data_IF_478053562843
#
_entry.id   IF_478053562843
#
_cell.length_a   1.000
_cell.length_b   1.000
_cell.length_c   1.000
_cell.angle_alpha   90.00
_cell.angle_beta   90.00
_cell.angle_gamma   90.00
#
_symmetry.space_group_name_H-M   'P 1'
#
loop_
_entity.id
_entity.type
_entity.pdbx_description
1 polymer ?
#
# COMPACT_ATOMS: atom_id res chain seq x y z
N UNK A 1 -62.95 10.92 20.81
CA UNK A 1 -63.48 11.65 21.15
C UNK A 1 -63.10 13.12 21.79
N UNK A 2 -63.01 14.35 21.13
CA UNK A 2 -62.92 15.58 22.14
C UNK A 2 -61.97 15.79 23.31
N UNK A 3 -60.77 16.25 23.02
CA UNK A 3 -60.43 17.96 22.78
C UNK A 3 -61.14 18.67 23.65
N UNK A 4 -60.33 19.28 24.97
CA UNK A 4 -60.29 20.66 25.42
C UNK A 4 -59.38 21.27 25.86
N UNK A 5 -58.73 22.32 25.70
CA UNK A 5 -57.83 23.47 25.67
C UNK A 5 -58.15 24.34 26.84
N UNK A 6 -57.32 24.73 27.16
CA UNK A 6 -56.85 26.14 27.71
C UNK A 6 -55.46 26.53 27.89
N UNK A 7 -54.70 27.34 26.54
CA UNK A 7 -55.34 28.95 26.59
C UNK A 7 -54.50 29.60 28.25
N UNK A 8 -53.24 30.21 28.08
CA UNK A 8 -52.77 31.91 27.43
C UNK A 8 -51.89 32.25 27.79
N UNK A 9 -50.83 32.91 26.96
CA UNK A 9 -50.87 34.22 26.94
C UNK A 9 -48.92 34.32 28.13
N UNK A 10 -47.74 35.23 27.67
CA UNK A 10 -47.72 36.10 26.52
C UNK A 10 -46.00 35.95 26.46
N UNK A 11 -45.49 36.24 24.91
CA UNK A 11 -45.39 37.60 24.52
C UNK A 11 -43.73 37.98 24.17
N UNK A 12 -43.30 38.18 23.27
CA UNK A 12 -42.35 38.67 22.68
C UNK A 12 -41.50 38.43 21.85
N UNK A 13 -41.72 39.28 20.46
CA UNK A 13 -41.40 39.04 19.53
C UNK A 13 -40.10 39.89 19.47
N UNK A 14 -38.92 38.94 18.69
CA UNK A 14 -37.45 39.86 17.63
C UNK A 14 -36.80 38.65 16.95
N UNK A 15 -37.00 38.52 15.91
CA UNK A 15 -36.08 37.66 14.81
C UNK A 15 -34.92 38.67 14.40
N UNK A 16 -34.02 37.68 14.91
CA UNK A 16 -32.70 37.92 14.11
C UNK A 16 -32.47 36.63 13.60
N UNK A 17 -32.39 37.09 11.99
CA UNK A 17 -31.47 36.33 11.18
C UNK A 17 -29.82 36.63 11.23
N UNK A 18 -29.25 35.35 11.58
CA UNK A 18 -28.00 35.58 11.14
C UNK A 18 -27.37 34.39 10.90
N UNK A 19 -26.73 34.12 9.79
CA UNK A 19 -25.64 33.40 9.35
C UNK A 19 -25.25 32.03 9.25
N UNK A 20 -25.10 31.19 8.45
CA UNK A 20 -24.40 29.62 8.51
C UNK A 20 -23.19 29.50 8.97
N UNK A 21 -22.80 29.17 9.80
CA UNK A 21 -21.54 28.30 10.61
C UNK A 21 -21.09 27.07 9.64
N UNK A 22 -21.14 27.54 8.31
CA UNK A 22 -20.60 26.12 7.24
C UNK A 22 -18.88 26.03 8.02
N UNK A 23 -18.81 24.47 8.75
CA UNK A 23 -17.79 24.22 9.16
C UNK A 23 -16.76 24.13 8.08
N UNK A 24 -15.74 24.77 7.80
CA UNK A 24 -14.81 24.97 7.20
C UNK A 24 -13.95 23.07 7.64
N UNK A 25 -14.48 22.52 7.07
CA UNK A 25 -13.72 21.12 7.05
C UNK A 25 -11.87 21.64 6.55
N UNK A 26 -11.16 22.11 7.79
CA UNK A 26 -9.81 22.45 7.32
C UNK A 26 -9.20 20.73 7.02
N UNK A 27 -8.50 20.83 5.71
CA UNK A 27 -7.91 20.23 5.08
C UNK A 27 -6.76 20.11 5.84
N UNK A 28 -6.52 19.16 7.16
CA UNK A 28 -5.31 19.18 7.75
C UNK A 28 -4.39 18.53 6.82
N UNK A 29 -3.29 19.27 6.44
CA UNK A 29 -2.16 17.80 5.80
C UNK A 29 -1.73 16.78 5.86
N UNK A 30 -2.23 15.69 4.78
CA UNK A 30 -1.45 14.13 5.41
C UNK A 30 -0.34 14.64 4.91
N UNK A 31 0.24 14.41 5.91
CA UNK A 31 1.81 14.24 5.96
C UNK A 31 2.22 12.80 5.69
N UNK A 32 2.58 12.60 4.33
CA UNK A 32 3.82 11.29 3.88
C UNK A 32 3.69 10.50 4.95
N UNK A 33 3.46 9.07 5.17
CA UNK A 33 3.83 8.60 6.52
C UNK A 33 5.28 7.98 6.29
N UNK A 34 6.32 8.23 7.36
CA UNK A 34 7.77 8.33 7.31
C UNK A 34 7.87 6.75 7.63
N UNK A 35 9.00 5.73 7.17
CA UNK A 35 8.90 4.78 7.76
C UNK A 35 9.78 4.57 8.59
N UNK A 36 10.84 3.62 9.61
CA UNK A 36 11.82 3.89 9.98
C UNK A 36 13.08 4.34 9.25
N UNK A 37 14.05 4.91 9.85
CA UNK A 37 15.47 5.38 9.64
C UNK A 37 15.91 5.24 8.38
N UNK A 38 15.79 5.10 7.17
CA UNK A 38 16.24 4.58 5.93
C UNK A 38 17.34 5.25 5.29
N UNK A 39 18.14 4.42 5.18
CA UNK A 39 19.74 5.07 4.95
C UNK A 39 19.81 5.23 3.32
N UNK A 40 18.63 4.81 2.94
CA UNK A 40 18.53 4.14 1.38
C UNK A 40 18.86 5.52 0.58
N UNK A 41 19.95 5.59 -0.37
CA UNK A 41 19.80 6.73 -1.19
C UNK A 41 18.72 7.22 -2.03
N UNK A 42 18.08 8.37 -2.12
CA UNK A 42 16.84 8.98 -2.32
C UNK A 42 16.34 7.78 -3.93
N UNK A 43 15.05 7.88 -3.81
CA UNK A 43 14.50 7.45 -4.89
C UNK A 43 13.79 8.40 -6.12
N UNK A 44 13.35 8.26 -7.35
CA UNK A 44 13.11 9.03 -8.33
C UNK A 44 12.06 8.05 -8.77
N UNK A 45 10.96 8.72 -8.89
CA UNK A 45 9.64 8.17 -9.98
C UNK A 45 9.29 8.75 -11.09
N UNK A 46 9.65 8.21 -12.34
CA UNK A 46 8.74 8.57 -13.52
C UNK A 46 7.69 7.91 -13.70
N UNK A 47 6.46 8.32 -13.62
CA UNK A 47 5.35 8.04 -14.49
C UNK A 47 4.73 7.95 -15.63
N UNK A 48 4.63 7.26 -16.31
CA UNK A 48 3.70 6.86 -17.89
C UNK A 48 2.16 7.15 -17.52
N UNK A 49 1.27 7.78 -17.86
CA UNK A 49 -0.08 8.11 -17.82
C UNK A 49 -0.26 8.25 -19.35
N UNK A 50 -1.38 7.54 -19.91
CA UNK A 50 -1.91 7.49 -21.14
C UNK A 50 -0.83 7.70 -22.31
N UNK A 51 0.38 7.25 -22.12
CA UNK A 51 1.65 7.28 -22.69
C UNK A 51 2.64 8.04 -23.01
N UNK A 52 1.94 9.34 -22.11
CA UNK A 52 2.95 10.39 -21.74
C UNK A 52 3.78 10.37 -20.27
N UNK A 53 5.44 10.49 -20.35
CA UNK A 53 6.27 10.32 -19.33
C UNK A 53 6.68 11.01 -19.12
N UNK A 54 6.46 11.70 -17.45
CA UNK A 54 7.05 12.86 -16.24
C UNK A 54 7.79 11.97 -15.54
N UNK A 55 8.95 13.05 -15.47
CA UNK A 55 9.58 12.37 -14.28
C UNK A 55 10.19 13.85 -13.95
N UNK A 56 9.49 14.28 -12.84
CA UNK A 56 9.67 15.68 -11.93
C UNK A 56 10.98 15.31 -11.45
N UNK A 57 11.55 16.75 -11.49
CA UNK A 57 13.12 16.88 -11.13
C UNK A 57 13.08 16.88 -9.55
N UNK A 58 13.86 16.48 -8.79
CA UNK A 58 13.96 16.27 -7.50
C UNK A 58 14.00 17.51 -6.50
N UNK A 59 13.05 17.77 -5.32
CA UNK A 59 12.52 18.37 -4.94
C UNK A 59 10.71 19.01 -6.01
N UNK A 60 10.41 18.92 -7.08
CA UNK A 60 9.34 19.32 -7.68
C UNK A 60 8.24 18.16 -7.79
N UNK A 61 6.79 18.75 -7.88
CA UNK A 61 6.10 17.52 -7.65
C UNK A 61 5.31 17.48 -9.04
N UNK A 62 4.43 16.73 -9.45
CA UNK A 62 4.12 16.45 -10.36
C UNK A 62 2.32 16.08 -9.77
N UNK A 63 1.43 16.75 -10.09
CA UNK A 63 0.29 16.74 -10.08
C UNK A 63 -0.66 16.31 -11.22
N UNK A 64 -1.55 15.41 -11.09
CA UNK A 64 -2.13 15.06 -12.03
C UNK A 64 -4.22 15.06 -11.33
N UNK A 65 -4.78 15.41 -12.22
CA UNK A 65 -5.81 15.78 -11.34
C UNK A 65 -6.91 15.18 -12.47
N UNK A 66 -8.18 14.72 -12.29
CA UNK A 66 -9.72 14.28 -12.72
C UNK A 66 -9.43 13.64 -14.19
N UNK A 67 -8.20 13.07 -14.56
CA UNK A 67 -7.54 12.46 -15.55
C UNK A 67 -8.56 11.13 -16.37
N UNK A 68 -9.19 11.22 -17.66
CA UNK A 68 -9.76 9.85 -17.85
C UNK A 68 -8.62 8.64 -18.19
N UNK A 69 -8.27 7.26 -17.73
CA UNK A 69 -7.14 6.74 -18.16
C UNK A 69 -7.58 5.63 -18.41
N UNK A 70 -6.80 4.89 -19.74
CA UNK A 70 -7.47 3.77 -20.33
C UNK A 70 -6.08 2.96 -20.11
N UNK A 71 -5.38 1.36 -20.38
CA UNK A 71 -4.69 0.48 -20.48
C UNK A 71 -3.80 0.40 -19.34
N UNK A 72 -2.51 0.70 -19.31
CA UNK A 72 -1.62 0.85 -18.37
C UNK A 72 -0.87 2.29 -17.74
N UNK A 73 -0.74 2.70 -16.42
CA UNK A 73 0.12 3.37 -16.26
C UNK A 73 1.26 2.89 -15.25
N UNK A 74 2.70 2.89 -16.03
CA UNK A 74 3.83 2.66 -15.72
C UNK A 74 4.60 3.36 -14.70
N UNK A 75 4.92 3.11 -13.52
CA UNK A 75 5.62 3.61 -12.47
C UNK A 75 7.31 2.53 -12.60
N UNK A 76 8.05 3.88 -12.83
CA UNK A 76 9.43 2.95 -13.04
C UNK A 76 10.19 4.19 -11.94
N UNK A 77 10.93 3.45 -10.97
CA UNK A 77 11.77 4.08 -10.09
C UNK A 77 13.23 3.84 -10.35
N UNK A 78 14.64 4.65 -9.14
CA UNK A 78 15.74 3.42 -9.20
C UNK A 78 15.77 2.47 -8.75
N UNK A 79 14.70 2.17 -7.87
CA UNK A 79 15.07 1.05 -6.63
C UNK A 79 13.57 0.18 -7.34
N UNK A 80 12.65 0.33 -7.65
CA UNK A 80 11.63 -0.28 -7.57
C UNK A 80 10.68 0.33 -8.63
N UNK A 81 9.55 -0.84 -9.17
CA UNK A 81 9.20 -0.34 -10.36
C UNK A 81 7.88 -1.61 -10.56
N UNK A 82 6.16 -0.31 -11.02
CA UNK A 82 5.55 -1.62 -11.39
C UNK A 82 4.47 -1.27 -12.42
N UNK A 83 3.57 -2.03 -12.69
CA UNK A 83 2.34 -1.25 -13.46
C UNK A 83 0.93 -1.25 -13.09
N UNK A 84 0.22 -0.29 -12.84
CA UNK A 84 -0.88 -0.45 -12.63
C UNK A 84 -2.00 -0.75 -13.90
N UNK A 85 -2.97 -1.39 -14.30
CA UNK A 85 -3.63 -2.10 -14.89
C UNK A 85 -4.79 -0.96 -15.16
N UNK A 86 -5.44 -0.61 -16.21
CA UNK A 86 -6.77 -0.05 -15.28
C UNK A 86 -7.88 -1.13 -15.54
N UNK A 87 -8.03 -1.90 -16.58
CA UNK A 87 -8.85 -2.48 -16.30
C UNK A 87 -9.76 -3.92 -15.27
N UNK A 88 -8.41 -3.76 -14.30
CA UNK A 88 -9.20 -4.17 -13.06
C UNK A 88 -8.54 -3.91 -11.87
N UNK A 89 -7.72 -2.22 -11.54
CA UNK A 89 -7.23 -1.69 -11.28
C UNK A 89 -6.29 -2.60 -10.74
N UNK A 90 -5.57 -3.60 -10.79
CA UNK A 90 -4.27 -4.65 -10.17
C UNK A 90 -3.15 -3.91 -10.56
N UNK A 91 -2.17 -3.96 -9.71
CA UNK A 91 -0.42 -3.86 -9.49
C UNK A 91 0.27 -5.40 -10.41
N UNK A 92 1.24 -5.02 -11.56
CA UNK A 92 2.03 -6.04 -11.49
C UNK A 92 3.10 -5.40 -11.19
N UNK A 93 3.89 -6.61 -11.64
CA UNK A 93 5.69 -6.97 -11.94
C UNK A 93 6.13 -5.64 -11.26
N UNK A 94 5.64 -5.62 -9.69
CA UNK A 94 6.15 -5.41 -8.84
C UNK A 94 7.95 -5.65 -8.63
N UNK A 95 8.40 -5.19 -8.93
CA UNK A 95 10.19 -5.13 -9.17
C UNK A 95 11.20 -4.69 -8.26
N UNK A 96 11.88 -5.51 -7.72
CA UNK A 96 13.04 -4.24 -7.21
C UNK A 96 14.21 -4.33 -8.22
N UNK A 97 15.19 -3.01 -8.78
CA UNK A 97 16.03 -3.26 -9.90
C UNK A 97 17.08 -3.83 -9.47
N UNK A 98 17.59 -3.98 -8.31
CA UNK A 98 19.04 -4.35 -7.63
C UNK A 98 19.92 -3.21 -7.63
N UNK A 99 19.40 -1.84 -7.73
CA UNK A 99 20.25 -0.66 -7.99
C UNK A 99 20.96 -0.80 -6.99
N UNK A 100 22.43 -0.36 -6.49
CA UNK A 100 23.45 -0.28 -5.73
C UNK A 100 23.26 0.51 -4.28
N UNK A 101 23.06 0.04 -3.20
CA UNK A 101 22.32 0.69 -1.97
C UNK A 101 22.76 -0.54 -0.54
N UNK A 102 23.45 0.38 -0.08
CA UNK A 102 23.45 -0.52 1.69
C UNK A 102 22.52 -1.31 1.79
N UNK A 103 21.06 -0.92 1.63
CA UNK A 103 19.92 -1.88 2.23
C UNK A 103 19.10 -2.56 0.85
N UNK A 104 19.71 -2.67 -0.12
CA UNK A 104 19.59 -3.43 -1.26
C UNK A 104 19.05 -4.95 -0.81
N UNK A 105 17.86 -5.75 -1.53
CA UNK A 105 17.99 -7.15 -1.33
C UNK A 105 18.12 -8.33 -2.42
N UNK A 106 18.79 -7.35 -3.00
CA UNK A 106 18.59 -8.12 -4.65
C UNK A 106 19.86 -7.13 -5.67
N UNK A 107 20.53 -8.26 -6.43
CA UNK A 107 21.55 -7.69 -7.41
C UNK A 107 21.09 -7.74 -8.90
N UNK A 108 19.86 -8.28 -8.91
CA UNK A 108 19.28 -8.19 -10.33
C UNK A 108 18.08 -7.72 -10.51
N UNK A 109 17.59 -6.97 -11.35
CA UNK A 109 15.94 -7.30 -11.41
C UNK A 109 15.04 -8.47 -10.96
N UNK A 110 13.97 -8.60 -9.79
CA UNK A 110 13.46 -9.19 -9.30
C UNK A 110 12.30 -8.58 -9.12
N UNK A 111 11.34 -9.80 -9.82
CA UNK A 111 10.03 -9.29 -9.76
C UNK A 111 9.43 -10.04 -8.30
N UNK A 112 9.01 -9.09 -7.27
CA UNK A 112 8.78 -9.46 -5.68
C UNK A 112 6.97 -10.17 -5.55
N UNK A 113 6.59 -9.33 -6.41
CA UNK A 113 4.73 -9.91 -6.60
C UNK A 113 5.17 -9.04 -8.27
N UNK A 114 4.41 -10.51 -9.11
CA UNK A 114 3.80 -10.94 -10.15
C UNK A 114 2.71 -10.27 -10.39
N UNK A 115 1.71 -10.26 -9.63
CA UNK A 115 0.28 -9.62 -9.35
C UNK A 115 -0.27 -9.50 -7.79
N UNK A 116 -0.90 -8.20 -7.69
CA UNK A 116 -2.02 -7.82 -6.59
C UNK A 116 -3.03 -7.28 -6.84
N UNK A 117 -4.05 -7.99 -6.92
CA UNK A 117 -5.25 -7.89 -7.98
C UNK A 117 -6.21 -7.48 -7.49
N UNK A 118 -7.26 -7.15 -7.12
CA UNK A 118 -8.84 -6.47 -6.49
C UNK A 118 -9.58 -7.35 -7.39
N UNK A 119 -10.36 -8.32 -6.82
CA UNK A 119 -11.40 -8.62 -7.52
C UNK A 119 -12.77 -7.36 -7.44
N UNK A 120 -12.84 -6.41 -8.32
CA UNK A 120 -13.71 -5.59 -8.43
C UNK A 120 -15.15 -6.09 -9.48
N UNK A 121 -16.21 -5.70 -9.63
CA UNK A 121 -17.80 -5.68 -10.21
C UNK A 121 -17.02 -4.73 -10.93
N UNK A 122 -18.00 -4.83 -12.22
CA UNK A 122 -18.47 -3.57 -13.57
C UNK A 122 -18.66 -2.50 -13.00
N UNK A 123 -19.69 -2.17 -12.49
CA UNK A 123 -19.62 -1.28 -10.88
C UNK A 123 -18.84 -0.39 -10.83
N UNK A 124 -17.53 -1.42 -9.99
CA UNK A 124 -16.15 -0.64 -9.28
C UNK A 124 -14.87 -0.34 -10.15
N UNK A 125 -15.71 -0.79 -11.67
CA UNK A 125 -14.73 -0.42 -12.55
C UNK A 125 -15.46 0.73 -13.97
N UNK A 126 -16.21 0.87 -14.03
CA UNK A 126 -16.98 1.76 -14.89
C UNK A 126 -16.58 3.02 -14.36
N UNK A 127 -16.26 3.58 -16.12
CA UNK A 127 -15.90 4.99 -15.35
C UNK A 127 -14.69 5.38 -14.77
N UNK A 128 -13.93 4.38 -14.60
CA UNK A 128 -12.37 4.80 -14.18
C UNK A 128 -11.87 5.68 -14.24
N UNK A 129 -10.98 6.82 -13.54
CA UNK A 129 -10.68 8.42 -13.65
C UNK A 129 -9.48 8.45 -12.42
N UNK A 130 -8.30 8.84 -13.00
CA UNK A 130 -7.48 9.30 -12.19
C UNK A 130 -7.53 10.64 -11.40
N UNK A 131 -8.46 10.47 -10.30
CA UNK A 131 -8.67 11.71 -9.26
C UNK A 131 -7.48 12.18 -9.24
N UNK A 132 -6.81 11.69 -8.63
CA UNK A 132 -5.21 12.34 -8.51
C UNK A 132 -4.41 11.53 -8.36
N UNK A 133 -3.11 12.34 -9.07
CA UNK A 133 -1.93 11.52 -8.83
C UNK A 133 -0.76 12.57 -8.48
N UNK A 134 -0.26 12.29 -7.26
CA UNK A 134 1.03 12.83 -6.91
C UNK A 134 2.16 12.06 -6.89
N UNK A 135 2.90 12.51 -7.25
CA UNK A 135 4.43 12.42 -7.47
C UNK A 135 5.53 13.76 -7.07
N UNK A 136 6.30 12.70 -6.40
CA UNK A 136 7.32 14.14 -6.05
C UNK A 136 8.78 13.46 -5.05
N UNK A 137 9.71 13.19 -5.08
CA UNK A 137 10.77 12.63 -5.49
C UNK A 137 10.75 11.12 -4.86
N UNK A 138 10.93 10.35 -4.15
CA UNK A 138 10.64 8.68 -3.95
C UNK A 138 9.27 8.45 -3.63
N UNK A 139 8.32 9.55 -3.66
CA UNK A 139 6.85 8.89 -3.15
C UNK A 139 5.91 9.03 -4.90
N UNK A 140 4.87 8.22 -4.59
CA UNK A 140 3.94 8.14 -5.20
C UNK A 140 2.65 8.24 -4.72
N UNK A 141 1.52 8.55 -4.83
CA UNK A 141 0.14 8.27 -4.66
C UNK A 141 -0.96 8.69 -6.10
N UNK A 142 -1.71 7.34 -6.44
CA UNK A 142 -2.43 7.72 -7.17
C UNK A 142 -3.71 7.48 -6.60
N UNK A 143 -5.03 8.02 -6.60
CA UNK A 143 -6.43 7.86 -6.40
C UNK A 143 -7.15 7.73 -7.51
N UNK A 144 -7.74 6.51 -7.75
CA UNK A 144 -8.47 6.62 -8.94
C UNK A 144 -9.95 6.41 -8.44
N UNK A 145 -10.55 6.86 -8.64
CA UNK A 145 -12.44 7.16 -8.32
C UNK A 145 -12.99 6.66 -9.24
N UNK A 146 -14.29 5.61 -9.01
CA UNK A 146 -14.98 5.06 -10.34
C UNK A 146 -16.68 4.95 -10.09
N UNK A 147 -17.10 4.39 -10.59
CA UNK A 147 -18.51 4.22 -10.68
C UNK A 147 -19.53 4.23 -9.10
N UNK A 148 -18.79 3.19 -8.47
CA UNK A 148 -19.10 2.87 -7.17
C UNK A 148 -17.88 2.72 -6.00
N UNK A 149 -16.96 3.34 -6.18
CA UNK A 149 -15.68 4.00 -5.10
C UNK A 149 -14.45 4.48 -5.52
N UNK A 150 -13.54 4.20 -4.43
CA UNK A 150 -12.49 4.79 -4.84
C UNK A 150 -11.08 3.83 -4.86
N UNK A 151 -9.86 3.92 -4.97
CA UNK A 151 -9.09 2.74 -5.18
C UNK A 151 -7.92 4.00 -5.04
N UNK A 152 -7.20 3.54 -3.75
CA UNK A 152 -5.32 4.49 -3.48
C UNK A 152 -4.90 3.16 -4.27
N UNK A 153 -3.47 3.73 -4.66
CA UNK A 153 -2.28 3.28 -4.76
C UNK A 153 -1.36 3.99 -4.39
N UNK A 154 -0.33 3.62 -3.51
CA UNK A 154 1.01 4.35 -2.69
C UNK A 154 1.98 3.69 -3.05
N UNK A 155 2.93 4.17 -3.30
CA UNK A 155 4.60 3.20 -3.30
C UNK A 155 5.40 4.77 -2.81
N UNK A 156 7.14 4.30 -2.42
CA UNK A 156 7.73 4.52 -2.29
C UNK A 156 8.93 4.17 -2.83
N UNK A 157 9.86 4.21 -3.61
CA UNK A 157 11.02 4.07 -4.49
C UNK A 157 12.62 3.85 -3.47
N UNK A 158 12.12 2.76 -2.57
CA UNK A 158 13.25 2.47 -1.59
C UNK A 158 13.57 1.22 -2.04
N UNK A 159 15.32 0.63 -1.77
CA UNK A 159 15.89 -0.02 -1.72
C UNK A 159 15.73 -1.14 -1.19
N UNK A 160 14.55 -1.27 0.21
CA UNK A 160 13.55 -2.18 0.32
C UNK A 160 12.00 -2.41 0.53
N UNK A 161 12.12 -1.71 -1.35
CA UNK A 161 10.77 -1.60 -1.48
C UNK A 161 9.57 -0.40 -1.34
N UNK A 162 10.49 0.59 -0.13
CA UNK A 162 9.50 1.33 0.53
C UNK A 162 7.84 0.54 1.14
N UNK A 163 7.15 2.37 1.06
CA UNK A 163 5.67 1.57 1.75
C UNK A 163 5.51 1.27 0.45
N UNK A 164 4.42 0.11 0.11
CA UNK A 164 3.82 -0.49 -1.10
C UNK A 164 2.14 -0.78 -0.47
N UNK A 165 1.30 -0.06 -1.22
CA UNK A 165 -0.03 -0.05 -0.33
C UNK A 165 -1.36 -0.20 -1.35
N UNK A 166 -2.20 -0.71 -1.11
CA UNK A 166 -3.64 -0.25 -1.59
C UNK A 166 -4.85 -0.40 -1.02
N UNK A 167 -5.38 0.76 -0.99
CA UNK A 167 -6.30 1.05 -0.21
C UNK A 167 -7.63 1.01 -0.91
N UNK A 168 -8.94 0.78 -0.10
CA UNK A 168 -10.08 0.14 -0.51
C UNK A 168 -11.15 1.55 0.22
N UNK A 169 -12.02 2.03 -1.18
CA UNK A 169 -12.93 2.65 -0.63
C UNK A 169 -14.29 2.30 -1.29
N UNK A 170 -14.93 0.73 -1.26
CA UNK A 170 -15.71 0.66 -1.92
C UNK A 170 -17.02 0.46 -0.41
N UNK A 171 -18.46 0.17 -1.35
CA UNK A 171 -19.29 -0.13 -0.28
C UNK A 171 -18.67 -1.50 0.41
N UNK A 172 -18.65 -2.59 -0.07
CA UNK A 172 -18.29 -3.70 0.66
C UNK A 172 -17.02 -4.25 0.24
N UNK A 173 -16.76 -5.56 0.83
CA UNK A 173 -15.58 -6.11 1.25
C UNK A 173 -14.92 -6.62 -0.15
N UNK A 174 -13.77 -6.13 -0.37
CA UNK A 174 -12.77 -6.47 -2.00
C UNK A 174 -12.24 -7.90 -1.42
N UNK A 175 -12.38 -8.37 -2.42
CA UNK A 175 -11.18 -9.74 -2.28
C UNK A 175 -9.74 -9.26 -3.18
N UNK A 176 -8.91 -9.57 -2.39
CA UNK A 176 -7.34 -9.13 -2.82
C UNK A 176 -6.65 -10.74 -3.49
N UNK A 177 -6.22 -10.95 -4.70
CA UNK A 177 -4.93 -11.66 -5.27
C UNK A 177 -4.01 -10.97 -5.15
N UNK A 178 -2.56 -11.82 -4.36
CA UNK A 178 -1.00 -11.25 -4.46
C UNK A 178 -0.75 -12.51 -4.71
N UNK A 179 0.30 -12.75 -5.99
CA UNK A 179 0.76 -13.62 -6.59
C UNK A 179 2.21 -13.17 -6.83
N UNK A 180 3.83 -13.65 -5.84
CA UNK A 180 4.23 -13.69 -5.93
C UNK A 180 5.11 -14.44 -7.15
N UNK A 181 6.06 -13.14 -7.56
CA UNK A 181 7.39 -13.58 -8.61
C UNK A 181 7.62 -14.89 -8.75
N UNK A 182 8.35 -15.30 -10.13
CA UNK A 182 8.96 -16.61 -10.36
C UNK A 182 10.19 -16.65 -9.22
N UNK A 183 10.15 -17.91 -8.45
CA UNK A 183 11.69 -18.14 -7.36
C UNK A 183 11.25 -17.63 -6.51
N UNK A 184 10.23 -16.60 -5.51
CA UNK A 184 9.89 -16.13 -4.61
C UNK A 184 8.89 -17.17 -4.07
N UNK A 185 8.67 -17.63 -2.42
CA UNK A 185 7.90 -18.29 -2.16
C UNK A 185 7.46 -17.44 -0.62
N UNK A 186 5.90 -18.15 -0.07
CA UNK A 186 5.80 -17.70 1.60
C UNK A 186 6.66 -19.25 1.93
N UNK A 187 6.90 -18.67 3.56
CA UNK A 187 7.30 -19.57 4.52
C UNK A 187 7.16 -18.79 5.54
N UNK A 188 7.15 -19.67 6.83
CA UNK A 188 7.14 -19.70 8.17
C UNK A 188 8.70 -19.05 8.81
N UNK A 189 8.57 -17.34 8.90
CA UNK A 189 10.03 -17.59 9.85
C UNK A 189 9.88 -18.35 11.24
N UNK A 190 11.29 -18.98 11.72
CA UNK A 190 11.20 -19.58 12.51
C UNK A 190 11.58 -19.17 13.80
N UNK A 191 12.19 -17.63 13.60
CA UNK A 191 12.16 -17.03 14.57
C UNK A 191 11.15 -16.28 15.47
N UNK A 192 10.21 -15.76 13.77
CA UNK A 192 9.00 -15.05 14.29
C UNK A 192 7.78 -15.55 14.69
N UNK A 193 7.44 -16.87 14.10
CA UNK A 193 6.40 -17.62 13.44
C UNK A 193 5.25 -17.28 12.48
N UNK A 194 5.82 -15.73 12.38
CA UNK A 194 5.08 -15.22 11.05
C UNK A 194 4.94 -15.68 9.72
N UNK A 195 4.34 -15.45 8.77
CA UNK A 195 4.21 -15.92 7.45
C UNK A 195 5.61 -14.35 6.91
N UNK A 196 6.77 -15.25 6.39
CA UNK A 196 7.36 -13.98 5.07
C UNK A 196 7.21 -14.66 3.66
N UNK A 197 7.93 -14.08 3.22
CA UNK A 197 8.16 -14.46 1.56
C UNK A 197 9.62 -13.55 0.95
N UNK A 198 10.38 -14.83 0.21
CA UNK A 198 11.19 -14.43 -0.32
C UNK A 198 11.96 -15.22 -1.24
N UNK A 199 13.19 -15.68 -1.48
CA UNK A 199 13.83 -16.43 -2.55
C UNK A 199 14.76 -17.66 -2.18
N UNK A 200 14.74 -17.00 -0.86
CA UNK A 200 16.01 -18.02 -0.19
C UNK A 200 17.27 -17.68 0.05
N UNK A 201 18.05 -16.43 -0.98
CA UNK A 201 19.10 -16.08 -1.30
C UNK A 201 19.62 -15.45 0.04
N UNK A 202 20.54 -16.24 0.96
CA UNK A 202 21.42 -15.75 1.77
C UNK A 202 21.61 -14.32 1.52
N UNK A 203 22.04 -13.41 2.70
CA UNK A 203 22.42 -12.13 2.63
C UNK A 203 24.25 -11.97 2.34
N UNK A 204 24.93 -11.66 1.52
CA UNK A 204 26.21 -11.27 1.42
C UNK A 204 26.73 -10.02 1.54
N UNK A 205 27.36 -10.15 2.53
CA UNK A 205 27.54 -8.38 3.87
C UNK A 205 28.96 -7.62 2.69
N UNK A 206 29.80 -8.27 1.69
CA UNK A 206 30.48 -7.42 0.95
C UNK A 206 31.12 -7.58 -0.06
N UNK A 207 31.43 -6.56 -0.71
CA UNK A 207 32.13 -6.42 -2.11
C UNK A 207 30.62 -5.83 -3.20
N UNK A 208 31.47 -6.05 -4.45
CA UNK A 208 30.17 -5.72 -5.69
C UNK A 208 28.81 -6.37 -5.77
N UNK A 209 28.70 -7.37 -4.86
CA UNK A 209 27.54 -8.49 -4.99
C UNK A 209 26.70 -8.10 -3.27
N UNK A 210 27.14 -7.24 -2.64
CA UNK A 210 26.95 -7.24 -0.92
C UNK A 210 25.08 -6.56 -1.63
N UNK A 211 24.37 -7.73 -0.61
CA UNK A 211 23.28 -7.33 -0.67
C UNK A 211 22.62 -8.19 0.63
N UNK A 212 21.29 -7.51 1.24
CA UNK A 212 20.41 -8.41 2.04
C UNK A 212 20.01 -9.64 2.01
N UNK A 213 18.93 -9.98 2.71
CA UNK A 213 18.34 -10.98 2.62
C UNK A 213 17.29 -10.76 1.91
N UNK A 214 16.17 -11.28 0.82
CA UNK A 214 15.16 -10.87 0.21
C UNK A 214 14.36 -11.26 0.80
N UNK A 215 13.50 -10.67 2.30
CA UNK A 215 12.82 -10.98 3.37
C UNK A 215 11.29 -10.06 2.78
N UNK A 216 10.09 -10.07 2.74
CA UNK A 216 9.13 -9.09 2.76
C UNK A 216 7.48 -10.07 3.51
N UNK A 217 6.98 -9.78 3.93
CA UNK A 217 5.60 -9.93 4.64
C UNK A 217 4.47 -8.74 3.98
N UNK A 218 3.23 -9.84 3.48
CA UNK A 218 1.86 -9.00 3.45
C UNK A 218 1.84 -7.92 4.63
N UNK A 219 1.16 -6.70 4.61
CA UNK A 219 0.62 -5.93 5.71
C UNK A 219 -0.90 -5.60 5.51
N UNK A 220 -1.57 -6.66 5.64
CA UNK A 220 -2.82 -5.99 6.09
C UNK A 220 -3.80 -5.25 7.15
N UNK A 221 -4.35 -4.43 6.96
CA UNK A 221 -5.04 -3.77 7.86
C UNK A 221 -7.06 -3.38 7.56
N UNK A 222 -7.42 -4.40 8.17
CA UNK A 222 -9.14 -4.39 8.16
C UNK A 222 -9.03 -5.57 7.23
N UNK A 223 -8.44 -6.16 7.15
CA UNK A 223 -8.52 -7.70 6.20
C UNK A 223 -8.29 -8.89 7.05
N UNK A 224 -8.39 -9.87 5.97
CA UNK A 224 -9.09 -11.28 6.83
C UNK A 224 -7.90 -12.15 5.73
N UNK A 225 -6.68 -13.05 5.98
CA UNK A 225 -6.27 -13.87 5.33
C UNK A 225 -7.23 -14.64 5.08
N UNK A 226 -7.80 -15.39 3.68
CA UNK A 226 -8.93 -16.60 3.42
C UNK A 226 -8.16 -17.73 2.73
N UNK A 227 -7.23 -17.37 1.96
CA UNK A 227 -5.83 -18.58 1.74
C UNK A 227 -4.70 -18.43 1.66
N UNK A 228 -3.88 -19.31 1.48
CA UNK A 228 -2.56 -19.36 1.59
C UNK A 228 -2.18 -20.42 0.21
N UNK A 229 -1.24 -20.12 -0.49
CA UNK A 229 -0.55 -21.28 -0.73
C UNK A 229 1.15 -21.05 -1.10
N UNK A 230 2.17 -21.55 -1.47
CA UNK A 230 3.68 -21.54 -1.54
C UNK A 230 3.75 -20.18 -1.84
N UNK A 231 2.80 -19.39 -3.31
CA UNK A 231 2.89 -18.39 -4.34
C UNK A 231 1.98 -17.30 -3.79
N UNK A 232 0.95 -17.65 -3.42
CA UNK A 232 -0.26 -16.86 -3.41
C UNK A 232 -1.07 -16.65 -1.80
N UNK A 233 -1.59 -15.62 -2.04
CA UNK A 233 -2.60 -15.28 -1.24
C UNK A 233 -3.79 -14.71 -1.47
N UNK A 234 -5.18 -14.81 -0.85
CA UNK A 234 -6.12 -14.16 -1.07
C UNK A 234 -6.39 -13.78 0.27
N UNK A 235 -7.01 -12.09 0.59
CA UNK A 235 -7.53 -11.62 1.61
C UNK A 235 -8.79 -10.95 1.07
N UNK A 236 -9.55 -10.96 2.25
CA UNK A 236 -11.34 -10.13 2.22
C UNK A 236 -10.57 -9.08 2.84
N UNK A 237 -10.54 -7.40 2.34
CA UNK A 237 -10.68 -6.31 2.81
C UNK A 237 -11.58 -5.85 3.23
N UNK A 238 -12.13 -5.21 3.67
CA UNK A 238 -13.27 -4.68 4.51
C UNK A 238 -12.97 -2.89 4.20
N UNK A 239 -14.07 -2.20 3.79
CA UNK A 239 -13.89 -0.58 3.61
C UNK A 239 -13.53 0.23 4.84
N UNK A 240 -12.67 0.77 3.53
CA UNK A 240 -12.00 1.53 4.59
C UNK A 240 -10.34 1.07 5.13
N UNK A 241 -9.96 -0.79 4.41
CA UNK A 241 -8.97 -1.28 4.71
C UNK A 241 -7.87 -1.38 3.95
N UNK A 242 -6.76 -1.26 3.83
CA UNK A 242 -5.69 -1.57 3.30
C UNK A 242 -4.76 -3.14 3.18
N UNK A 243 -4.47 -3.03 2.14
CA UNK A 243 -3.70 -4.32 1.81
C UNK A 243 -2.16 -3.67 1.21
N UNK A 244 -1.05 -4.16 1.64
CA UNK A 244 0.18 -3.74 1.43
C UNK A 244 1.49 -4.91 1.63
N UNK A 245 3.00 -4.27 1.43
CA UNK A 245 3.87 -5.00 2.00
C UNK A 245 5.13 -4.04 2.56
N UNK A 246 5.68 -5.21 3.45
CA UNK A 246 6.85 -4.30 4.00
C UNK A 246 8.08 -5.42 3.59
N UNK A 247 9.03 -5.25 3.59
CA UNK A 247 10.20 -5.68 2.92
C UNK A 247 11.57 -4.96 3.90
N UNK A 248 12.57 -6.23 3.89
CA UNK A 248 13.58 -5.95 5.01
C UNK A 248 13.47 -6.01 6.34
N UNK A 249 14.11 -5.17 7.26
CA UNK A 249 14.13 -5.19 8.80
C UNK A 249 12.53 -5.49 8.81
N UNK A 250 11.66 -4.47 8.17
CA UNK A 250 10.46 -3.87 8.71
C UNK A 250 9.53 -5.46 8.68
N UNK A 251 9.42 -6.70 7.76
CA UNK A 251 9.09 -7.55 7.58
C UNK A 251 9.09 -8.65 8.94
N UNK A 252 10.38 -8.72 9.22
CA UNK A 252 10.58 -9.16 10.61
C UNK A 252 10.20 -8.73 11.94
N UNK A 253 10.45 -7.54 11.84
CA UNK A 253 10.57 -6.74 13.70
C UNK A 253 9.61 -7.23 14.35
N UNK A 254 9.32 -7.51 15.48
CA UNK A 254 8.84 -8.53 16.47
C UNK A 254 7.00 -7.17 16.94
N UNK A 255 6.95 -6.77 15.96
CA UNK A 255 6.23 -5.80 15.80
C UNK A 255 4.71 -6.66 16.40
N UNK A 256 3.60 -5.76 17.33
CA UNK A 256 2.52 -6.31 17.35
C UNK A 256 1.86 -5.98 15.80
N UNK A 257 0.80 -6.69 15.53
CA UNK A 257 -0.07 -6.85 14.32
C UNK A 257 -0.51 -5.96 13.89
N UNK A 258 -1.08 -4.93 12.99
CA UNK A 258 -1.83 -3.91 12.69
C UNK A 258 -3.08 -3.51 13.30
N UNK A 259 -2.95 -2.65 14.40
CA UNK A 259 -3.93 -2.34 14.92
C UNK A 259 -5.35 -2.38 14.15
N UNK A 260 -6.64 -3.21 14.56
CA UNK A 260 -7.86 -2.64 13.89
C UNK A 260 -8.12 -1.28 13.93
N UNK A 261 -8.20 -0.29 13.14
CA UNK A 261 -8.64 0.92 13.14
C UNK A 261 -9.61 1.15 11.87
N UNK A 262 -10.67 2.05 12.09
CA UNK A 262 -11.47 2.19 11.38
C UNK A 262 -12.17 3.22 10.93
N UNK A 263 -11.28 4.39 11.46
CA UNK A 263 -11.24 5.93 11.08
C UNK A 263 -10.02 6.57 11.58
N UNK A 264 -9.33 7.64 10.31
CA UNK A 264 -8.84 8.27 10.45
C UNK A 264 -7.15 7.70 10.93
N UNK A 265 -7.18 6.29 10.73
CA UNK A 265 -5.42 6.03 10.57
C UNK A 265 -4.50 6.48 9.89
N UNK A 266 -4.04 7.15 11.34
CA UNK A 266 -2.60 7.86 11.16
C UNK A 266 -1.56 6.90 11.38
N UNK A 267 -0.27 6.70 10.78
CA UNK A 267 0.98 5.97 10.96
C UNK A 267 1.40 6.02 12.46
N UNK A 268 0.57 6.27 13.78
CA UNK A 268 1.00 6.33 14.65
C UNK A 268 1.34 5.33 15.64
N UNK A 269 0.55 4.16 15.34
CA UNK A 269 0.76 2.94 16.02
C UNK A 269 2.38 2.77 15.19
N UNK A 270 2.91 3.19 14.68
CA UNK A 270 4.21 2.94 14.56
C UNK A 270 5.21 2.16 15.55
N UNK A 271 5.67 1.11 15.17
CA UNK A 271 7.28 0.71 15.79
C UNK A 271 8.14 1.23 15.42
N UNK A 272 9.00 2.18 16.25
CA UNK A 272 9.66 2.76 15.34
C UNK A 272 11.02 1.85 15.39
N UNK A 273 11.69 0.71 14.82
CA UNK A 273 12.69 0.39 15.13
C UNK A 273 13.29 -0.04 15.90
N UNK A 274 12.33 0.19 17.03
CA UNK A 274 12.85 0.05 18.50
C UNK A 274 12.69 -1.63 19.17
N UNK A 275 12.92 -2.21 18.34
CA UNK A 275 12.71 -3.68 18.67
C UNK A 275 13.53 -4.43 17.68
N UNK A 276 13.95 -5.51 18.28
CA UNK A 276 14.74 -6.56 18.01
C UNK A 276 14.68 -6.88 16.50
N UNK A 277 15.27 -7.04 15.73
CA UNK A 277 15.15 -7.79 14.19
C UNK A 277 15.93 -8.86 14.57
N UNK A 278 15.32 -9.78 14.31
CA UNK A 278 15.91 -11.43 14.42
C UNK A 278 17.36 -11.42 13.67
N UNK A 279 18.10 -12.81 13.19
CA UNK A 279 18.58 -12.83 12.51
C UNK A 279 17.93 -13.76 11.23
N UNK A 280 18.74 -13.47 9.90
CA UNK A 280 18.00 -13.70 8.79
C UNK A 280 17.72 -15.20 8.81
N UNK A 281 16.70 -16.12 8.70
CA UNK A 281 16.71 -17.63 8.38
C UNK A 281 17.42 -17.97 7.52
N UNK A 282 17.85 -19.51 8.17
CA UNK A 282 18.64 -20.60 7.39
C UNK A 282 17.78 -21.37 6.85
N UNK A 283 18.12 -21.32 5.25
CA UNK A 283 17.24 -22.42 4.23
C UNK A 283 15.92 -22.22 4.39
N UNK A 284 14.86 -21.29 4.30
CA UNK A 284 13.68 -20.81 4.62
C UNK A 284 13.20 -22.19 3.64
N UNK A 285 12.00 -22.94 3.78
CA UNK A 285 11.14 -24.14 3.12
C UNK A 285 9.97 -23.40 2.95
N UNK A 286 9.71 -23.37 1.77
CA UNK A 286 8.31 -23.00 0.85
C UNK A 286 6.99 -23.61 1.79
N UNK A 287 5.91 -22.85 2.24
CA UNK A 287 5.19 -23.23 2.57
C UNK A 287 4.20 -24.49 1.83
N UNK A 288 3.58 -24.83 2.47
CA UNK A 288 3.23 -26.77 1.74
C UNK A 288 4.50 -27.72 0.98
N UNK A 289 5.37 -27.60 0.96
CA UNK A 289 6.16 -28.59 1.10
C UNK A 289 6.70 -29.57 2.27
N UNK A 290 6.34 -30.43 2.70
CA UNK A 290 6.70 -31.43 3.63
C UNK A 290 8.38 -32.35 2.88
N UNK A 291 9.05 -31.98 3.60
CA UNK A 291 10.06 -32.41 3.45
C UNK A 291 10.28 -33.77 3.77
N UNK A 292 10.49 -34.99 3.57
CA UNK A 292 10.97 -36.31 3.50
C UNK A 292 12.11 -35.91 4.24
N UNK A 293 11.92 -36.58 4.97
CA UNK A 293 12.88 -37.03 5.94
C UNK A 293 13.91 -38.11 5.64
#
# INVERSE_FOLDING_TARGET
>A
MHTQRSRRIGSGIVAAIALGTVAAAALVGVSPANASGKTSTGGDYAVTVNGVTTNPAQGKELKVRDTAVAGTIAVRGKHNGFDIRIADLGVYDYTLTGAADTQRMVTKPTVVFASKVPSLTAAQLASTKLSSLEVKDDTLVAIFSTGAGKLKVQAKDGAQGGIFQMETEFAGPVTFTHTLGAGLFYFTNPYTGKINFGDGTAAVSAGSGAHQMLLGKDSPQVATKTSQTTTTTTWTVQPGGRLGGVLGEDAVELSQGATNCTSDCQAQNQIRGSLPVPPDPVDPTPLGVTRIA
#
